data_IF_237936138057
#
_entry.id   IF_237936138057
#
_cell.length_a   1.000
_cell.length_b   1.000
_cell.length_c   1.000
_cell.angle_alpha   90.00
_cell.angle_beta   90.00
_cell.angle_gamma   90.00
#
_symmetry.space_group_name_H-M   'P 1'
#
loop_
_entity.id
_entity.type
_entity.pdbx_description
1 polymer ?
#
# COMPACT_ATOMS: atom_id res chain seq x y z
N UNK A 1 -0.35 -18.80 9.62
CA UNK A 1 1.10 -18.15 9.35
C UNK A 1 0.62 -17.17 7.79
N UNK A 2 0.70 -15.67 8.15
CA UNK A 2 0.98 -15.19 6.90
C UNK A 2 2.30 -14.48 6.59
N UNK A 3 2.77 -14.60 5.31
CA UNK A 3 4.23 -14.75 5.27
C UNK A 3 4.25 -13.25 4.35
N UNK A 4 3.57 -13.16 3.79
CA UNK A 4 3.32 -11.56 2.50
C UNK A 4 2.13 -10.35 2.53
N UNK A 5 2.20 -9.71 2.60
CA UNK A 5 0.44 -8.60 2.20
C UNK A 5 0.99 -7.86 1.36
N UNK A 6 0.40 -7.66 0.57
CA UNK A 6 0.08 -6.42 -0.54
C UNK A 6 1.74 -6.48 -1.27
N UNK A 7 1.91 -7.40 -1.82
CA UNK A 7 2.89 -7.49 -2.59
C UNK A 7 3.09 -7.07 -3.89
N UNK A 8 3.61 -6.35 -4.49
CA UNK A 8 3.82 -5.69 -5.66
C UNK A 8 5.01 -5.22 -6.37
N UNK A 9 6.14 -6.34 -6.56
CA UNK A 9 7.58 -6.31 -6.91
C UNK A 9 7.80 -5.40 -8.04
N UNK A 10 6.66 -5.78 -9.45
CA UNK A 10 7.13 -4.74 -10.39
C UNK A 10 6.82 -3.39 -10.35
N UNK A 11 5.84 -2.98 -9.04
CA UNK A 11 6.09 -1.19 -9.25
C UNK A 11 6.97 -0.41 -8.96
N UNK A 12 8.21 -1.08 -8.74
CA UNK A 12 8.95 0.00 -8.30
C UNK A 12 10.04 -0.11 -9.62
N UNK A 13 9.77 -1.10 -10.77
CA UNK A 13 10.28 -0.93 -11.84
C UNK A 13 9.66 -0.38 -12.71
N UNK A 14 8.72 0.32 -12.30
CA UNK A 14 8.00 0.86 -13.97
C UNK A 14 8.44 2.71 -13.66
N UNK A 15 8.62 3.30 -14.97
CA UNK A 15 9.09 4.82 -15.05
C UNK A 15 8.15 5.54 -14.11
N UNK A 16 8.82 6.46 -13.49
CA UNK A 16 8.05 7.23 -12.55
C UNK A 16 7.59 7.13 -11.08
N UNK A 17 8.27 5.92 -10.58
CA UNK A 17 7.64 5.10 -9.51
C UNK A 17 8.64 6.13 -8.39
N UNK A 18 8.07 6.49 -7.54
CA UNK A 18 7.16 6.07 -6.59
C UNK A 18 5.44 6.57 -7.22
N UNK A 19 5.67 7.95 -8.06
CA UNK A 19 4.59 8.79 -8.62
C UNK A 19 4.11 8.61 -9.64
N UNK A 20 3.58 7.40 -9.79
CA UNK A 20 2.72 6.44 -10.54
C UNK A 20 1.37 7.07 -11.01
N UNK A 21 0.97 7.23 -12.35
CA UNK A 21 -0.37 7.60 -12.68
C UNK A 21 -1.19 6.55 -11.82
N UNK A 22 -2.47 7.00 -11.32
CA UNK A 22 -3.55 6.74 -10.60
C UNK A 22 -4.12 5.20 -11.17
N UNK A 23 -4.02 5.52 -12.49
CA UNK A 23 -4.55 4.39 -12.64
C UNK A 23 -4.00 3.12 -12.64
N UNK A 24 -2.44 2.94 -12.14
CA UNK A 24 -2.00 1.98 -12.03
C UNK A 24 -1.77 1.23 -10.63
N UNK A 25 -2.33 2.66 -9.79
CA UNK A 25 -2.17 2.12 -7.94
C UNK A 25 -3.47 1.37 -8.09
N UNK A 26 -3.63 0.13 -7.49
CA UNK A 26 -4.18 -1.48 -7.71
C UNK A 26 -4.51 -1.36 -6.04
N UNK A 27 -5.76 -1.63 -5.73
CA UNK A 27 -6.80 -1.89 -4.47
C UNK A 27 -5.63 -3.12 -4.10
N UNK A 28 -5.54 -3.37 -2.80
CA UNK A 28 -4.36 -4.45 -2.20
C UNK A 28 -3.51 -4.85 -2.65
N UNK A 29 -2.66 -3.84 -3.56
CA UNK A 29 -1.84 -3.74 -3.84
C UNK A 29 -1.37 -2.57 -3.35
N UNK A 30 0.42 -2.89 -2.50
CA UNK A 30 0.93 -1.47 -1.87
C UNK A 30 2.18 -0.97 -3.25
N UNK A 31 2.07 0.17 -3.44
CA UNK A 31 2.93 0.70 -4.19
C UNK A 31 4.26 1.40 -3.85
N UNK A 32 4.46 1.64 -2.73
CA UNK A 32 5.32 2.19 -2.13
C UNK A 32 4.92 2.01 -0.21
N UNK A 33 5.08 1.22 0.23
CA UNK A 33 4.50 1.23 1.64
C UNK A 33 5.17 2.08 2.28
N UNK A 34 5.11 3.64 3.23
CA UNK A 34 6.18 4.19 3.93
C UNK A 34 6.21 3.65 5.56
N UNK A 35 4.36 3.35 6.09
CA UNK A 35 4.35 3.36 7.29
C UNK A 35 3.43 2.48 7.71
N UNK A 36 2.86 1.86 8.42
CA UNK A 36 2.29 1.04 9.08
C UNK A 36 1.37 1.33 11.04
N UNK A 37 0.41 0.96 10.76
CA UNK A 37 0.02 1.29 12.32
C UNK A 37 -1.31 0.45 12.64
N UNK A 38 -1.31 0.00 13.81
CA UNK A 38 -2.54 -0.55 14.15
C UNK A 38 -3.92 -0.27 15.19
N UNK A 39 -4.64 -0.56 14.84
CA UNK A 39 -6.17 -0.24 15.99
C UNK A 39 -6.17 -0.97 17.11
N UNK A 40 -6.88 -1.07 17.73
CA UNK A 40 -7.35 -1.74 19.27
C UNK A 40 -8.42 -3.15 18.64
N UNK A 41 -9.27 -2.44 17.13
CA UNK A 41 -9.60 -3.68 16.89
C UNK A 41 -8.44 -4.82 15.58
N UNK A 42 -7.62 -4.59 15.76
CA UNK A 42 -6.73 -5.19 15.28
C UNK A 42 -6.18 -4.69 13.56
N UNK A 43 -7.10 -3.84 12.66
CA UNK A 43 -7.25 -3.25 11.82
C UNK A 43 -5.94 -2.65 11.10
N UNK A 44 -5.28 -3.06 10.33
CA UNK A 44 -4.31 -2.17 9.95
C UNK A 44 -4.40 -1.23 8.78
N UNK A 45 -3.80 -0.34 9.48
CA UNK A 45 -3.78 0.78 8.40
C UNK A 45 -2.24 1.37 7.27
N UNK A 46 -2.00 1.23 6.54
CA UNK A 46 -0.80 1.81 5.35
C UNK A 46 -0.81 2.62 5.12
N UNK A 47 -0.01 3.95 4.81
CA UNK A 47 0.11 5.25 4.66
C UNK A 47 1.67 4.84 3.12
N UNK A 48 1.06 5.96 2.47
CA UNK A 48 2.29 6.34 0.65
C UNK A 48 1.98 7.50 0.61
N UNK A 49 3.33 7.97 0.59
CA UNK A 49 3.76 9.10 0.07
C UNK A 49 4.02 9.14 -1.47
N UNK A 50 2.75 9.19 -1.94
CA UNK A 50 2.56 9.19 -3.57
C UNK A 50 1.38 10.44 -4.03
N UNK A 51 1.39 11.01 -5.08
CA UNK A 51 0.68 11.84 -5.64
C UNK A 51 -0.77 11.50 -5.61
N UNK A 52 -1.27 12.54 -4.56
CA UNK A 52 -2.39 12.43 -4.00
C UNK A 52 -2.72 12.00 -2.80
N UNK A 53 -1.80 11.63 -2.39
CA UNK A 53 -1.46 10.55 -1.05
C UNK A 53 -2.40 9.70 -0.61
N UNK A 54 -1.93 8.52 -0.23
CA UNK A 54 -2.73 6.81 -0.12
C UNK A 54 -3.04 6.50 1.07
N UNK A 55 -4.24 6.20 1.99
CA UNK A 55 -3.82 5.34 2.85
C UNK A 55 -4.73 3.84 2.83
N UNK A 56 -4.32 2.79 2.77
CA UNK A 56 -5.11 1.90 3.02
C UNK A 56 -5.40 1.19 4.30
N UNK A 57 -6.77 0.81 4.46
CA UNK A 57 -6.94 0.04 5.88
C UNK A 57 -7.05 -1.52 4.94
N UNK A 58 -6.54 -2.27 5.92
CA UNK A 58 -7.16 -3.66 6.02
C UNK A 58 -8.16 -3.90 7.31
N UNK A 59 -8.88 -4.48 7.50
CA UNK A 59 -9.88 -4.78 7.88
C UNK A 59 -9.52 -5.89 8.45
N UNK A 60 -9.61 -6.40 9.93
CA UNK A 60 -9.78 -7.70 10.66
C UNK A 60 -10.91 -8.62 10.87
N UNK A 61 -11.17 -9.52 10.29
CA UNK A 61 -12.23 -10.54 9.85
C UNK A 61 -12.74 -11.07 11.17
#
# INVERSE_FOLDING_TARGET
MVCYLGGNEEAKDRDGWPNLPAELIEAGKFNSPHDVAVDAGGNLYIVEWIIGGRITKLAKC
#
